data_IF_924011007645
#
_entry.id   IF_924011007645
#
_cell.length_a   1.000
_cell.length_b   1.000
_cell.length_c   1.000
_cell.angle_alpha   90.00
_cell.angle_beta   90.00
_cell.angle_gamma   90.00
#
_symmetry.space_group_name_H-M   'P 1'
#
loop_
_entity.id
_entity.type
_entity.pdbx_description
1 polymer ?
#
# COMPACT_ATOMS: atom_id res chain seq x y z
N UNK A 1 -0.11 -8.83 -3.86
CA UNK A 1 -0.17 -10.07 -3.39
C UNK A 1 1.41 -10.70 -4.40
N UNK A 2 2.09 -10.03 -5.08
CA UNK A 2 3.58 -10.17 -5.06
C UNK A 2 4.58 -10.76 -3.99
N UNK A 3 4.04 -10.51 -2.89
CA UNK A 3 4.59 -10.84 -1.34
C UNK A 3 4.49 -11.85 -1.18
N UNK A 4 3.92 -12.94 -2.01
CA UNK A 4 3.68 -14.37 -1.37
C UNK A 4 4.05 -15.16 -2.67
N UNK A 5 4.76 -14.65 -2.99
CA UNK A 5 4.61 -15.54 -5.01
C UNK A 5 5.74 -16.49 -3.99
N UNK A 6 7.00 -15.97 -3.81
CA UNK A 6 8.40 -16.79 -3.13
C UNK A 6 7.80 -17.70 -2.39
N UNK A 7 8.12 -19.19 -2.33
CA UNK A 7 8.32 -20.16 -1.00
C UNK A 7 9.31 -20.22 -0.16
N UNK A 8 10.54 -19.44 -0.68
CA UNK A 8 11.40 -19.40 0.67
C UNK A 8 11.35 -18.11 1.27
N UNK A 9 11.17 -16.92 0.67
CA UNK A 9 10.42 -15.67 1.55
C UNK A 9 9.19 -16.10 2.22
N UNK A 10 8.69 -17.03 1.85
CA UNK A 10 7.38 -17.14 2.17
C UNK A 10 7.53 -18.25 3.77
N UNK A 11 8.79 -19.05 3.75
CA UNK A 11 9.09 -20.07 4.97
C UNK A 11 9.68 -19.15 5.83
N UNK A 12 10.72 -18.00 5.34
CA UNK A 12 11.28 -17.27 5.92
C UNK A 12 10.39 -16.15 6.82
N UNK A 13 9.62 -15.31 6.51
CA UNK A 13 8.71 -14.91 6.68
C UNK A 13 8.20 -15.20 8.20
N UNK A 14 8.26 -16.96 8.06
CA UNK A 14 7.49 -17.45 9.30
C UNK A 14 8.82 -17.45 10.45
N UNK A 15 10.22 -17.02 10.42
CA UNK A 15 11.19 -17.22 11.03
C UNK A 15 11.44 -15.40 11.99
N UNK A 16 12.76 -15.17 12.65
CA UNK A 16 13.09 -13.76 13.20
C UNK A 16 13.40 -13.62 11.99
N UNK A 17 13.23 -11.90 12.15
CA UNK A 17 14.27 -10.87 11.37
C UNK A 17 13.81 -10.73 10.13
N UNK A 18 12.83 -11.31 9.47
CA UNK A 18 12.42 -11.17 8.65
C UNK A 18 10.60 -11.23 8.38
N UNK A 19 10.08 -10.40 7.81
CA UNK A 19 8.52 -9.45 7.90
C UNK A 19 7.74 -9.65 6.53
N UNK A 20 6.67 -9.52 6.36
CA UNK A 20 6.07 -9.14 5.27
C UNK A 20 6.56 -7.78 4.57
N UNK A 21 6.79 -6.80 5.73
CA UNK A 21 7.38 -5.35 5.23
C UNK A 21 8.63 -5.59 4.32
N UNK A 22 9.64 -6.29 5.18
CA UNK A 22 10.64 -6.51 4.55
C UNK A 22 10.72 -7.14 2.97
N UNK A 23 9.88 -8.12 2.60
CA UNK A 23 9.66 -8.55 1.55
C UNK A 23 9.06 -7.42 0.72
N UNK A 24 8.27 -6.76 1.16
CA UNK A 24 7.82 -5.21 0.41
C UNK A 24 8.33 -4.37 0.17
N UNK A 25 9.63 -3.96 0.78
CA UNK A 25 10.68 -3.35 0.74
C UNK A 25 11.73 -3.40 -0.54
N UNK A 26 11.85 -5.20 -0.70
CA UNK A 26 12.49 -6.03 -1.87
C UNK A 26 11.87 -5.40 -2.97
N UNK A 27 10.34 -6.06 -3.39
CA UNK A 27 9.90 -5.84 -4.21
C UNK A 27 9.42 -4.20 -4.72
N UNK A 28 9.58 -3.44 -4.21
CA UNK A 28 9.31 -1.95 -4.50
C UNK A 28 11.09 -1.61 -5.06
N UNK A 29 11.85 -2.07 -4.71
CA UNK A 29 13.23 -2.21 -5.16
C UNK A 29 13.31 -2.80 -6.26
N UNK A 30 12.92 -4.12 -6.49
CA UNK A 30 12.75 -4.64 -7.67
C UNK A 30 11.78 -4.40 -8.78
N UNK A 31 10.34 -3.65 -8.49
CA UNK A 31 9.61 -3.82 -9.31
C UNK A 31 9.46 -2.19 -9.77
N UNK A 32 9.75 -1.24 -8.74
CA UNK A 32 9.97 -0.09 -9.06
C UNK A 32 11.06 1.33 -9.23
N UNK A 33 11.95 0.42 -8.14
CA UNK A 33 13.21 1.71 -8.26
C UNK A 33 14.67 0.93 -9.02
N UNK A 34 14.47 -0.68 -9.16
CA UNK A 34 15.50 -1.03 -9.83
C UNK A 34 15.68 -0.75 -11.73
N UNK A 35 14.43 -0.26 -12.14
CA UNK A 35 14.17 -0.36 -13.55
C UNK A 35 14.71 0.97 -13.79
N UNK A 36 14.51 1.76 -13.02
CA UNK A 36 14.56 3.22 -13.31
C UNK A 36 16.27 3.36 -13.03
N UNK A 37 16.67 3.36 -11.78
CA UNK A 37 18.14 3.27 -11.31
C UNK A 37 18.89 2.57 -11.74
N UNK A 38 18.78 1.20 -12.18
CA UNK A 38 20.12 0.50 -12.69
C UNK A 38 20.32 -0.44 -11.90
N UNK A 39 20.04 -0.44 -10.71
CA UNK A 39 20.81 -0.95 -9.57
C UNK A 39 19.80 -2.24 -9.10
N UNK A 40 20.51 -3.27 -8.44
CA UNK A 40 19.45 -3.79 -7.59
C UNK A 40 18.84 -3.16 -5.97
N UNK A 41 20.07 -2.37 -5.36
CA UNK A 41 19.97 -1.65 -4.63
C UNK A 41 19.58 -0.23 -4.50
N UNK A 42 18.71 0.60 -4.14
CA UNK A 42 19.01 1.97 -4.04
C UNK A 42 18.89 2.23 -3.07
N UNK A 43 20.15 3.46 -1.92
CA UNK A 43 20.72 3.48 -0.97
C UNK A 43 19.96 4.50 -0.33
N UNK A 44 19.69 4.36 0.99
CA UNK A 44 19.00 6.20 1.64
C UNK A 44 20.20 7.62 0.77
N UNK A 45 21.27 7.36 1.33
CA UNK A 45 22.11 7.97 1.21
C UNK A 45 22.91 8.58 -0.19
N UNK A 46 21.83 7.62 -0.92
CA UNK A 46 22.48 7.94 -2.49
C UNK A 46 21.30 8.50 -2.56
N UNK A 47 20.30 9.09 -2.58
CA UNK A 47 19.19 9.96 -2.81
C UNK A 47 19.05 11.82 -3.05
N UNK A 48 20.53 12.48 -1.75
CA UNK A 48 20.66 13.26 -2.55
C UNK A 48 20.69 13.64 -4.18
N UNK A 49 19.63 14.83 -4.77
CA UNK A 49 19.28 15.20 -5.75
C UNK A 49 20.47 16.15 -6.62
N UNK A 50 21.45 15.80 -6.97
CA UNK A 50 22.32 16.79 -7.83
C UNK A 50 21.82 17.24 -9.29
N UNK A 51 20.92 18.63 -9.09
CA UNK A 51 20.27 18.93 -10.29
C UNK A 51 21.20 19.07 -11.69
N UNK A 52 21.35 18.20 -12.86
CA UNK A 52 22.29 18.31 -13.94
C UNK A 52 22.00 20.00 -14.36
N UNK A 53 20.52 20.48 -14.57
CA UNK A 53 20.46 21.84 -14.74
C UNK A 53 21.40 22.75 -14.06
N UNK A 54 21.45 22.72 -12.65
CA UNK A 54 22.09 24.06 -12.09
C UNK A 54 23.69 23.07 -11.59
N UNK A 55 25.00 23.32 -12.03
CA UNK A 55 25.73 22.80 -11.40
C UNK A 55 26.45 23.38 -10.08
N UNK A 56 26.37 24.61 -9.86
CA UNK A 56 26.84 24.74 -8.36
C UNK A 56 25.90 24.98 -6.99
N UNK A 57 25.74 23.93 -6.55
CA UNK A 57 25.12 23.94 -4.96
C UNK A 57 25.01 24.73 -4.61
N UNK A 58 25.78 25.64 -4.15
CA UNK A 58 25.80 26.65 -3.29
C UNK A 58 24.88 28.19 -3.41
N UNK A 59 24.06 27.91 -4.76
CA UNK A 59 23.23 28.71 -5.21
C UNK A 59 21.72 28.61 -5.42
N UNK A 60 21.25 27.59 -4.43
CA UNK A 60 19.98 27.03 -5.25
C UNK A 60 19.72 26.09 -4.17
N UNK A 61 18.04 26.04 -3.85
CA UNK A 61 17.68 24.86 -3.24
C UNK A 61 17.82 23.46 -3.62
N UNK A 62 18.59 22.55 -2.90
CA UNK A 62 18.64 21.09 -3.80
C UNK A 62 17.32 20.66 -3.44
N UNK A 63 16.21 19.65 -4.00
CA UNK A 63 15.46 19.35 -3.96
C UNK A 63 15.09 17.98 -2.76
N UNK A 64 14.73 18.14 -1.62
CA UNK A 64 15.00 16.85 -0.24
C UNK A 64 14.08 16.06 -0.44
N UNK A 65 13.79 14.70 0.15
CA UNK A 65 12.67 14.10 -0.33
C UNK A 65 12.88 13.47 1.06
N UNK A 66 11.66 13.62 2.00
CA UNK A 66 11.46 13.35 3.16
C UNK A 66 10.20 12.37 3.14
N UNK A 67 10.28 10.89 3.76
CA UNK A 67 9.39 10.04 4.09
C UNK A 67 9.01 10.01 5.24
N UNK A 68 8.15 9.82 5.86
CA UNK A 68 7.37 9.72 6.71
C UNK A 68 7.40 8.84 7.87
N UNK A 69 7.07 8.14 8.64
CA UNK A 69 7.01 6.94 9.15
C UNK A 69 6.61 7.38 10.91
N UNK A 70 5.85 6.58 11.39
CA UNK A 70 5.71 6.73 12.77
C UNK A 70 6.50 5.78 13.71
N UNK A 71 7.00 6.01 14.77
CA UNK A 71 7.72 5.56 15.66
C UNK A 71 6.66 4.62 16.87
N UNK A 72 6.53 3.53 16.99
CA UNK A 72 5.73 2.96 17.71
C UNK A 72 6.45 2.81 18.98
N UNK A 73 7.65 3.69 19.23
CA UNK A 73 8.33 3.52 20.30
C UNK A 73 8.26 4.99 21.76
N UNK A 74 7.73 5.91 20.86
CA UNK A 74 7.95 7.20 21.04
C UNK A 74 6.61 7.65 20.85
N UNK A 75 6.08 7.51 20.08
CA UNK A 75 4.57 8.07 19.15
C UNK A 75 5.30 8.84 18.14
N UNK A 76 6.27 9.80 18.53
CA UNK A 76 7.36 10.64 17.06
C UNK A 76 6.61 10.21 15.85
N UNK A 77 7.10 11.67 15.50
CA UNK A 77 6.95 11.07 13.74
C UNK A 77 8.63 11.40 13.33
N UNK A 78 8.68 9.90 12.76
CA UNK A 78 10.28 9.45 11.93
C UNK A 78 10.24 9.64 10.84
N UNK A 79 11.37 10.13 10.13
CA UNK A 79 12.00 10.67 8.91
C UNK A 79 12.66 10.16 8.21
N UNK A 80 12.83 9.73 7.24
CA UNK A 80 13.87 9.21 6.28
C UNK A 80 14.21 10.29 5.34
N UNK A 81 15.45 10.34 5.24
CA UNK A 81 15.58 11.33 4.22
C UNK A 81 17.24 10.89 3.29
N UNK A 82 17.91 11.81 2.44
CA UNK A 82 18.96 11.08 2.09
C UNK A 82 20.22 11.55 2.89
N UNK A 83 19.92 12.62 3.88
CA UNK A 83 20.81 13.42 4.66
C UNK A 83 20.87 12.40 6.36
N UNK A 84 19.82 11.99 6.53
CA UNK A 84 19.38 11.56 8.00
C UNK A 84 18.15 10.28 8.24
N UNK A 85 18.59 9.64 9.16
CA UNK A 85 17.31 9.25 9.63
C UNK A 85 16.73 9.62 11.12
N UNK A 86 15.44 9.58 11.68
CA UNK A 86 15.31 9.68 13.27
C UNK A 86 13.99 10.07 13.13
N UNK A 87 13.88 10.47 14.69
CA UNK A 87 12.34 11.78 14.94
C UNK A 87 12.73 12.76 14.81
N UNK A 88 11.76 13.63 14.22
CA UNK A 88 11.81 14.71 14.37
C UNK A 88 10.58 15.55 15.33
N UNK A 89 11.22 16.02 15.96
CA UNK A 89 10.97 17.00 17.29
C UNK A 89 9.80 18.20 16.90
N UNK A 90 8.48 17.44 17.07
CA UNK A 90 6.98 18.44 17.10
C UNK A 90 6.76 19.08 17.83
N UNK A 91 7.73 20.05 18.57
CA UNK A 91 7.22 20.81 19.95
C UNK A 91 6.29 21.39 20.13
N UNK A 92 5.27 21.90 18.51
CA UNK A 92 3.62 22.56 18.91
C UNK A 92 2.62 21.48 18.89
N UNK A 93 3.62 19.89 18.64
CA UNK A 93 2.48 19.01 19.38
C UNK A 93 2.67 18.24 20.57
N UNK A 94 3.93 18.11 20.84
CA UNK A 94 4.92 17.48 21.73
C UNK A 94 5.08 18.80 23.22
N UNK A 95 4.12 19.07 23.87
CA UNK A 95 4.19 20.24 25.36
C UNK A 95 5.16 19.51 25.98
N UNK A 96 5.50 21.00 26.89
CA UNK A 96 6.82 20.53 28.04
C UNK A 96 6.60 19.41 28.60
N UNK A 97 5.59 18.81 28.81
CA UNK A 97 4.63 17.71 29.66
C UNK A 97 5.32 16.37 29.24
N UNK A 98 5.63 16.05 27.93
CA UNK A 98 5.88 15.28 27.11
C UNK A 98 7.19 14.77 27.83
N UNK A 99 7.35 13.37 28.57
CA UNK A 99 8.40 12.34 29.49
C UNK A 99 9.01 12.04 28.71
N UNK A 100 8.38 11.68 27.34
CA UNK A 100 9.31 10.53 26.11
C UNK A 100 10.58 10.52 25.95
N UNK A 101 11.69 10.34 25.66
CA UNK A 101 13.07 11.10 25.32
C UNK A 101 12.71 10.41 23.82
N UNK A 102 13.10 11.60 22.62
CA UNK A 102 13.59 11.73 21.82
C UNK A 102 14.26 10.73 20.70
N UNK A 103 14.04 9.91 19.67
CA UNK A 103 15.11 9.07 19.01
C UNK A 103 15.75 10.05 18.47
N UNK A 104 17.20 10.57 18.73
CA UNK A 104 18.06 11.18 18.01
C UNK A 104 18.22 11.23 16.45
N UNK A 105 18.55 11.95 15.59
CA UNK A 105 18.50 11.89 14.51
C UNK A 105 20.11 11.91 13.83
N UNK A 106 19.83 10.22 12.96
CA UNK A 106 21.44 10.22 13.10
C UNK A 106 21.78 10.40 10.96
N UNK A 107 22.54 11.09 11.08
CA UNK A 107 22.67 11.75 9.45
C UNK A 107 24.18 10.70 9.27
N UNK A 108 24.12 10.40 7.69
CA UNK A 108 24.95 9.70 7.39
C UNK A 108 26.54 9.87 7.35
N UNK A 109 27.05 11.33 7.02
CA UNK A 109 27.93 11.71 7.51
C UNK A 109 28.24 11.96 9.05
N UNK A 110 27.48 11.21 9.83
CA UNK A 110 27.96 12.25 10.76
C UNK A 110 29.20 11.51 11.18
N UNK A 111 30.34 12.85 12.13
CA UNK A 111 31.30 12.19 12.87
C UNK A 111 31.21 11.17 14.36
N UNK A 112 30.06 11.51 14.58
CA UNK A 112 29.77 11.05 15.81
C UNK A 112 29.12 9.41 15.95
N UNK A 113 28.60 8.81 14.50
CA UNK A 113 28.50 7.66 14.51
C UNK A 113 29.26 6.65 15.14
N UNK A 114 28.38 5.58 15.23
CA UNK A 114 29.45 4.62 16.33
C UNK A 114 29.69 3.16 15.07
N UNK A 115 30.58 2.17 15.26
CA UNK A 115 30.74 1.81 14.56
C UNK A 115 29.33 0.66 13.41
N UNK A 116 28.22 0.62 15.40
CA UNK A 116 27.17 -0.09 14.48
C UNK A 116 25.96 0.58 13.91
N UNK A 117 25.72 1.46 13.91
CA UNK A 117 24.95 2.55 13.66
C UNK A 117 25.28 2.99 11.84
N UNK A 118 26.89 3.19 11.76
CA UNK A 118 27.48 3.27 10.40
C UNK A 118 27.10 2.43 9.64
N UNK A 119 27.64 0.75 10.13
CA UNK A 119 26.93 -0.10 9.26
C UNK A 119 25.58 0.06 8.99
N UNK A 120 24.60 -0.41 9.78
CA UNK A 120 23.16 -0.32 9.64
C UNK A 120 23.14 0.90 8.63
N UNK A 121 23.34 2.15 9.10
CA UNK A 121 22.90 3.05 7.90
C UNK A 121 23.33 2.91 6.38
N UNK A 122 24.55 2.22 6.27
CA UNK A 122 25.21 1.86 4.76
C UNK A 122 24.34 0.86 4.27
N UNK A 123 23.58 0.42 4.65
CA UNK A 123 23.20 -0.60 4.36
C UNK A 123 21.30 -0.13 4.25
N UNK A 124 20.81 0.82 4.60
CA UNK A 124 19.36 1.03 4.43
C UNK A 124 18.99 1.53 3.24
N UNK A 125 17.91 0.93 2.70
CA UNK A 125 17.37 1.05 1.17
C UNK A 125 16.14 2.20 0.95
N UNK A 126 16.27 3.07 0.10
CA UNK A 126 14.81 3.47 -0.03
C UNK A 126 13.53 2.81 0.20
N UNK A 127 13.80 1.50 -0.73
CA UNK A 127 12.71 0.81 -0.48
C UNK A 127 12.15 0.19 1.21
N UNK A 128 13.20 0.31 1.70
CA UNK A 128 12.58 0.20 3.69
C UNK A 128 12.20 1.34 4.24
N UNK A 129 12.82 2.29 3.66
CA UNK A 129 11.76 3.95 4.09
C UNK A 129 10.67 3.43 3.81
N UNK A 130 10.20 3.52 1.87
CA UNK A 130 8.72 3.56 1.85
C UNK A 130 8.10 2.24 2.20
N UNK A 131 8.64 0.86 2.72
CA UNK A 131 8.10 0.34 3.62
C UNK A 131 7.45 0.69 4.62
N UNK A 132 8.73 1.46 5.62
CA UNK A 132 7.76 1.48 6.81
C UNK A 132 6.78 2.49 6.61
N UNK A 133 6.76 3.70 5.49
CA UNK A 133 6.29 4.29 5.87
C UNK A 133 4.44 3.97 4.85
N UNK A 134 4.77 2.89 4.21
CA UNK A 134 3.36 2.22 3.81
C UNK A 134 2.67 0.90 4.68
N UNK A 135 3.39 0.57 5.78
CA UNK A 135 2.75 -0.79 6.71
C UNK A 135 1.89 0.11 7.31
N UNK A 136 0.33 0.32 7.01
CA UNK A 136 -0.63 0.74 8.24
C UNK A 136 -0.61 -0.59 9.43
N UNK A 137 -1.10 0.07 10.28
CA UNK A 137 -1.15 -1.02 11.52
C UNK A 137 -2.25 -1.80 11.29
N UNK A 138 -1.88 -3.39 12.15
CA UNK A 138 -2.83 -4.16 11.88
C UNK A 138 -2.91 -4.72 10.67
N UNK A 139 -2.66 -4.39 9.40
CA UNK A 139 -2.38 -5.09 8.07
C UNK A 139 -1.01 -5.55 7.68
N UNK A 140 -0.41 -5.05 7.87
CA UNK A 140 1.35 -5.20 8.14
C UNK A 140 2.20 -5.20 9.60
N UNK A 141 3.24 -6.05 9.45
CA UNK A 141 4.00 -6.12 10.74
C UNK A 141 5.16 -5.15 10.55
N UNK A 142 5.44 -4.09 12.18
CA UNK A 142 6.27 -3.11 11.80
C UNK A 142 7.08 -3.18 11.39
N UNK A 143 8.03 -2.41 10.50
CA UNK A 143 9.74 -2.34 9.67
C UNK A 143 10.30 -2.20 11.17
N UNK A 144 11.54 -2.89 11.66
CA UNK A 144 12.04 -2.94 12.50
C UNK A 144 13.79 -2.76 12.14
N UNK A 145 14.22 -1.47 12.87
CA UNK A 145 15.34 -1.39 12.64
C UNK A 145 15.83 -1.33 14.08
N UNK A 146 17.27 -2.31 14.47
CA UNK A 146 18.07 -2.46 15.37
C UNK A 146 19.47 -2.01 14.98
N UNK A 147 20.13 -1.66 16.04
CA UNK A 147 21.48 -1.43 16.22
C UNK A 147 21.82 -0.12 16.09
N UNK A 148 20.74 0.98 15.85
CA UNK A 148 20.79 2.65 16.09
C UNK A 148 20.97 3.14 17.44
N UNK A 149 20.19 2.67 18.62
CA UNK A 149 19.89 3.35 19.66
C UNK A 149 20.52 2.38 20.74
N UNK A 150 20.39 2.58 22.33
CA UNK A 150 20.82 2.04 23.31
C UNK A 150 19.88 2.43 24.20
N UNK A 151 19.43 1.81 25.39
CA UNK A 151 19.11 2.65 26.71
C UNK A 151 20.24 3.25 27.68
N UNK A 152 20.05 3.52 28.36
CA UNK A 152 20.61 3.97 29.21
C UNK A 152 21.44 2.91 30.14
N UNK A 153 20.89 1.75 30.56
CA UNK A 153 21.26 0.59 30.76
C UNK A 153 22.67 -0.03 29.69
N UNK A 154 22.38 0.13 28.97
CA UNK A 154 23.26 -0.32 27.21
C UNK A 154 22.60 -1.14 26.63
N UNK A 155 21.16 -1.35 27.02
CA UNK A 155 20.56 -2.21 26.08
C UNK A 155 19.94 -1.67 24.60
N UNK A 156 20.44 -2.38 23.50
CA UNK A 156 19.84 -1.95 22.39
C UNK A 156 18.41 -2.18 22.20
N UNK A 157 17.85 -0.65 21.60
CA UNK A 157 16.43 -0.08 21.40
C UNK A 157 16.56 -0.87 19.61
N UNK A 158 15.32 -1.58 19.62
CA UNK A 158 14.66 -2.05 18.50
C UNK A 158 13.84 -1.38 17.72
N UNK A 159 13.83 0.10 17.13
CA UNK A 159 12.93 0.76 16.66
C UNK A 159 11.81 -0.06 15.66
N UNK A 160 10.88 0.27 16.09
CA UNK A 160 9.12 -0.57 15.04
C UNK A 160 8.94 0.96 14.54
N UNK A 161 8.78 0.73 13.03
CA UNK A 161 8.02 2.20 12.59
C UNK A 161 7.14 1.43 11.49
N UNK A 162 5.80 2.48 11.73
CA UNK A 162 4.35 1.78 11.42
C UNK A 162 4.09 3.32 9.94
N UNK A 163 2.88 2.86 9.12
CA UNK A 163 2.16 4.23 8.43
C UNK A 163 2.91 5.25 8.55
N UNK A 164 3.41 6.13 8.19
CA UNK A 164 3.27 7.75 8.67
C UNK A 164 1.62 8.65 8.68
N UNK A 165 0.96 7.68 8.05
CA UNK A 165 -0.44 8.12 8.33
C UNK A 165 -1.24 8.31 9.99
N UNK A 166 -0.48 7.34 10.37
CA UNK A 166 -0.86 7.30 12.34
C UNK A 166 -0.77 8.83 12.42
N UNK A 167 0.34 9.47 12.46
CA UNK A 167 0.80 10.54 12.82
C UNK A 167 0.57 11.77 12.08
N UNK A 168 0.64 11.48 10.41
CA UNK A 168 0.83 12.81 9.53
C UNK A 168 0.28 12.06 8.37
N UNK A 169 -1.05 12.13 7.66
CA UNK A 169 -0.91 11.22 6.38
C UNK A 169 -0.87 12.48 4.92
N UNK A 170 -0.94 13.65 5.61
CA UNK A 170 -0.85 14.61 4.67
C UNK A 170 0.88 14.97 4.21
N UNK A 171 2.03 14.59 5.10
CA UNK A 171 3.05 14.91 5.12
C UNK A 171 3.37 16.34 5.61
N UNK A 172 2.38 17.03 6.07
CA UNK A 172 2.46 18.51 5.78
C UNK A 172 3.18 19.31 7.57
N UNK A 173 3.32 18.26 8.36
CA UNK A 173 3.91 18.54 9.93
C UNK A 173 5.34 18.86 9.20
N UNK A 174 5.83 18.01 8.74
CA UNK A 174 7.23 18.08 8.00
C UNK A 174 7.54 19.37 7.31
N UNK A 175 6.42 19.83 6.40
CA UNK A 175 6.79 21.03 5.38
C UNK A 175 6.46 22.51 6.26
N UNK A 176 5.68 22.09 7.66
CA UNK A 176 5.35 22.97 8.62
C UNK A 176 7.01 23.67 9.69
N UNK A 177 7.42 22.51 9.95
CA UNK A 177 8.76 22.45 10.43
C UNK A 177 9.96 22.96 9.58
N UNK A 178 10.42 22.31 8.27
CA UNK A 178 11.33 22.88 7.45
C UNK A 178 10.40 24.26 6.77
N UNK A 179 9.72 24.90 7.73
CA UNK A 179 9.19 26.56 7.37
C UNK A 179 8.99 26.72 5.74
N UNK A 180 8.43 25.49 5.07
CA UNK A 180 8.08 25.89 3.77
C UNK A 180 7.31 26.86 3.49
N UNK A 181 7.52 28.28 2.82
CA UNK A 181 6.87 29.32 2.02
C UNK A 181 5.69 29.20 1.93
N UNK A 182 5.93 27.85 0.40
CA UNK A 182 4.49 27.55 -0.02
C UNK A 182 4.26 25.99 -0.36
N UNK A 183 3.21 25.75 -0.03
CA UNK A 183 3.06 24.28 0.12
C UNK A 183 1.84 23.62 -1.07
N UNK A 184 2.39 22.77 -1.57
CA UNK A 184 1.19 21.94 -2.78
C UNK A 184 0.86 20.84 -1.79
N UNK A 185 -0.39 20.66 -1.70
CA UNK A 185 -0.86 19.22 -0.88
C UNK A 185 -1.90 18.74 -1.74
N UNK A 186 -2.10 17.30 -2.14
CA UNK A 186 -2.14 16.40 -3.03
C UNK A 186 -2.65 15.65 -2.09
N UNK A 187 -3.82 15.63 -1.65
CA UNK A 187 -4.44 14.53 -0.21
C UNK A 187 -5.27 13.73 -0.98
N UNK A 188 -4.74 12.20 -1.26
CA UNK A 188 -5.35 11.68 -1.59
C UNK A 188 -5.88 10.32 -0.30
N UNK A 189 -6.10 11.21 0.49
CA UNK A 189 -6.75 10.04 1.96
C UNK A 189 -8.34 9.83 1.86
N UNK A 190 -8.24 8.56 2.09
CA UNK A 190 -10.11 8.08 2.26
C UNK A 190 -10.86 9.09 3.07
N UNK A 191 -11.73 9.54 3.10
CA UNK A 191 -12.80 10.01 4.20
C UNK A 191 -13.52 9.30 5.14
N UNK A 192 -13.69 9.44 6.18
CA UNK A 192 -14.17 9.33 7.49
C UNK A 192 -15.77 8.81 6.63
N UNK A 193 -16.32 7.51 6.46
CA UNK A 193 -17.52 7.54 5.75
C UNK A 193 -18.21 7.37 6.44
N UNK A 194 -20.17 7.47 6.89
CA UNK A 194 -20.93 7.81 7.79
C UNK A 194 -21.22 6.07 7.73
N UNK A 195 -21.01 5.26 8.98
CA UNK A 195 -21.80 4.16 9.14
C UNK A 195 -22.80 3.93 9.85
N UNK A 196 -24.03 3.41 9.25
CA UNK A 196 -25.30 3.32 9.83
C UNK A 196 -25.22 2.03 11.02
N UNK A 197 -24.70 1.34 10.96
CA UNK A 197 -24.40 0.23 11.97
C UNK A 197 -23.28 -0.44 12.17
N UNK A 198 -22.51 0.48 12.48
CA UNK A 198 -20.75 0.04 12.74
C UNK A 198 -20.61 -1.21 14.21
N UNK A 199 -19.95 -2.00 13.61
CA UNK A 199 -19.56 -3.69 14.31
C UNK A 199 -19.34 -3.59 15.56
N UNK A 200 -19.99 -4.56 16.40
CA UNK A 200 -20.21 -4.43 18.08
C UNK A 200 -18.47 -5.19 18.17
N UNK A 201 -18.27 -5.98 16.94
CA UNK A 201 -16.67 -6.51 17.59
C UNK A 201 -15.36 -6.03 17.57
N UNK A 202 -14.73 -6.35 18.67
CA UNK A 202 -13.62 -5.76 19.25
C UNK A 202 -12.43 -4.97 18.26
N UNK A 203 -12.23 -5.55 17.21
CA UNK A 203 -10.98 -5.70 16.55
C UNK A 203 -11.62 -4.60 15.54
N UNK A 204 -12.90 -4.77 15.26
CA UNK A 204 -13.74 -3.57 14.36
C UNK A 204 -13.42 -2.49 14.63
N UNK A 205 -14.16 -2.24 16.00
CA UNK A 205 -14.31 -1.06 17.31
C UNK A 205 -12.86 -0.36 17.19
N UNK A 206 -11.63 -1.33 17.60
CA UNK A 206 -10.25 -0.98 17.03
C UNK A 206 -10.27 -0.08 15.96
N UNK A 207 -10.07 -1.07 14.93
CA UNK A 207 -10.23 0.14 13.64
C UNK A 207 -10.72 1.58 13.59
N UNK A 208 -11.87 1.04 13.39
CA UNK A 208 -13.19 2.40 12.98
C UNK A 208 -12.95 3.51 14.27
N UNK A 209 -12.16 3.01 15.77
CA UNK A 209 -11.81 3.88 16.48
C UNK A 209 -10.35 4.42 16.04
N UNK A 210 -9.45 4.07 15.47
CA UNK A 210 -8.52 4.66 14.45
C UNK A 210 -8.61 5.33 13.30
N UNK A 211 -9.65 5.11 12.69
CA UNK A 211 -10.08 5.58 11.20
C UNK A 211 -10.45 7.40 11.88
N UNK A 212 -11.23 6.86 13.17
CA UNK A 212 -11.85 8.51 13.75
C UNK A 212 -10.85 9.13 14.14
N UNK A 213 -9.73 8.83 14.73
CA UNK A 213 -8.30 9.30 15.23
C UNK A 213 -7.89 10.19 13.97
N UNK A 214 -7.72 9.51 13.63
CA UNK A 214 -6.73 9.92 12.02
C UNK A 214 -7.37 10.86 11.44
N UNK A 215 -8.61 10.58 11.06
CA UNK A 215 -9.74 11.31 10.42
C UNK A 215 -9.69 12.91 11.05
N UNK A 216 -9.33 12.76 12.62
CA UNK A 216 -9.19 13.92 13.78
C UNK A 216 -7.66 15.02 13.58
N UNK A 217 -7.19 13.84 13.67
CA UNK A 217 -5.57 13.71 13.46
C UNK A 217 -5.44 15.66 12.13
N UNK A 218 -5.99 14.34 10.78
CA UNK A 218 -5.84 14.99 9.24
C UNK A 218 -6.58 16.49 9.44
N UNK A 219 -8.34 16.80 9.97
CA UNK A 219 -8.54 17.69 10.08
C UNK A 219 -7.62 18.92 10.79
N UNK A 220 -7.49 18.92 12.06
CA UNK A 220 -6.38 19.83 13.04
C UNK A 220 -5.49 19.75 12.11
N UNK A 221 -4.41 19.32 11.03
CA UNK A 221 -3.15 19.66 10.35
C UNK A 221 -3.51 20.65 9.13
N UNK A 222 -4.67 20.08 8.53
CA UNK A 222 -5.64 21.05 7.46
C UNK A 222 -6.04 22.24 8.06
N UNK A 223 -6.29 22.50 9.25
CA UNK A 223 -7.03 23.57 9.70
C UNK A 223 -5.58 24.38 9.50
N UNK A 224 -4.27 23.91 10.10
CA UNK A 224 -2.84 25.02 10.24
C UNK A 224 -2.71 25.09 8.69
N UNK A 225 -2.44 24.34 7.76
CA UNK A 225 -2.61 24.74 6.27
C UNK A 225 -3.58 25.66 6.20
N UNK A 226 -4.77 25.59 6.03
CA UNK A 226 -6.25 26.88 5.89
C UNK A 226 -5.76 28.09 6.33
N UNK A 227 -4.99 28.18 7.71
CA UNK A 227 -4.61 29.43 8.37
C UNK A 227 -3.59 30.10 7.64
N UNK A 228 -3.09 29.41 6.88
CA UNK A 228 -1.95 30.33 5.94
C UNK A 228 -2.76 31.42 4.96
N UNK A 229 -1.58 32.29 4.44
CA UNK A 229 -2.51 33.38 3.60
C UNK A 229 -2.68 31.69 2.00
N UNK A 230 -3.99 32.51 0.88
CA UNK A 230 -4.45 32.22 -0.12
C UNK A 230 -3.46 31.63 -1.20
N UNK A 231 -2.73 32.75 -1.16
CA UNK A 231 -1.60 32.68 -2.11
C UNK A 231 -0.10 31.63 -1.61
N UNK A 232 -0.13 31.15 -0.89
CA UNK A 232 1.05 30.27 -0.05
C UNK A 232 0.50 29.08 -0.08
N UNK A 233 -0.59 28.19 -0.44
CA UNK A 233 -0.78 27.03 -0.53
C UNK A 233 -1.52 26.89 -1.87
N UNK A 234 -1.86 25.23 -2.50
CA UNK A 234 -2.46 24.94 -3.33
C UNK A 234 -3.16 23.42 -2.50
N UNK A 235 -3.87 23.17 -2.51
CA UNK A 235 -4.89 22.09 -1.90
C UNK A 235 -5.64 21.18 -3.37
N UNK A 236 -5.87 19.84 -3.38
CA UNK A 236 -6.02 19.62 -4.04
C UNK A 236 -6.86 17.92 -3.56
N UNK A 237 -7.53 17.74 -3.04
CA UNK A 237 -8.38 16.47 -2.73
C UNK A 237 -9.01 15.34 -3.48
N UNK A 238 -8.71 14.13 -3.81
CA UNK A 238 -9.72 13.19 -4.13
C UNK A 238 -10.57 12.93 -3.73
N UNK A 239 -11.84 13.23 -4.99
CA UNK A 239 -13.20 13.56 -4.52
C UNK A 239 -13.56 14.89 -4.71
N UNK A 240 -12.48 15.83 -5.03
CA UNK A 240 -13.19 17.52 -5.25
C UNK A 240 -14.05 17.33 -6.52
N UNK A 241 -15.41 17.72 -6.41
CA UNK A 241 -15.69 18.39 -7.53
C UNK A 241 -14.90 18.98 -8.36
N UNK A 242 -15.40 18.68 -10.22
CA UNK A 242 -14.42 19.15 -11.04
C UNK A 242 -15.73 19.31 -12.19
N UNK A 243 -15.18 20.86 -12.37
CA UNK A 243 -16.19 21.21 -13.29
C UNK A 243 -16.68 19.90 -14.52
N UNK A 244 -18.06 20.31 -15.31
CA UNK A 244 -18.87 19.39 -16.74
C UNK A 244 -17.73 19.19 -17.66
N UNK A 245 -16.50 20.23 -17.39
CA UNK A 245 -15.86 20.27 -18.69
C UNK A 245 -14.22 19.00 -18.71
N UNK A 246 -14.42 18.40 -17.30
CA UNK A 246 -13.59 17.39 -17.32
C UNK A 246 -13.95 15.97 -17.33
N UNK A 247 -15.15 15.69 -17.02
CA UNK A 247 -16.41 14.49 -16.86
C UNK A 247 -17.77 14.91 -17.51
N UNK A 248 -18.16 14.38 -18.50
CA UNK A 248 -19.53 14.77 -18.61
C UNK A 248 -20.58 14.25 -17.65
N UNK A 249 -21.90 13.94 -18.17
CA UNK A 249 -23.21 13.99 -17.31
C UNK A 249 -22.97 12.87 -16.00
N UNK A 250 -22.08 12.25 -16.12
CA UNK A 250 -21.71 11.18 -14.80
C UNK A 250 -20.56 11.55 -14.41
N UNK A 251 -20.03 12.75 -14.21
CA UNK A 251 -19.09 13.05 -13.67
C UNK A 251 -18.84 12.58 -12.03
N UNK A 252 -19.98 12.63 -10.90
CA UNK A 252 -20.18 12.80 -9.65
C UNK A 252 -19.93 10.69 -9.28
N UNK A 253 -20.55 10.31 -10.58
CA UNK A 253 -20.37 9.11 -10.20
C UNK A 253 -19.01 8.45 -10.87
N UNK A 254 -18.24 9.06 -11.47
CA UNK A 254 -16.88 8.48 -11.82
C UNK A 254 -16.37 9.04 -10.53
N UNK A 255 -16.37 10.29 -10.51
CA UNK A 255 -15.19 10.93 -9.22
C UNK A 255 -15.72 10.09 -7.69
N UNK A 256 -16.59 10.01 -7.49
CA UNK A 256 -17.03 8.67 -6.53
C UNK A 256 -16.56 7.40 -6.64
N UNK A 257 -16.86 6.59 -7.60
CA UNK A 257 -15.63 5.39 -8.19
C UNK A 257 -14.00 5.71 -7.76
N UNK A 258 -14.12 6.78 -8.66
CA UNK A 258 -12.57 6.96 -8.47
C UNK A 258 -11.87 7.21 -6.21
N UNK A 259 -13.12 7.93 -6.18
CA UNK A 259 -12.82 7.88 -4.84
C UNK A 259 -12.82 7.01 -3.74
N UNK A 260 -13.34 6.03 -4.27
CA UNK A 260 -13.07 3.97 -3.50
C UNK A 260 -12.45 3.20 -4.40
N UNK A 261 -11.39 4.04 -4.87
CA UNK A 261 -10.80 2.77 -5.74
C UNK A 261 -9.47 2.19 -4.84
N UNK A 262 -9.13 1.44 -4.45
CA UNK A 262 -8.27 0.57 -3.55
C UNK A 262 -6.53 1.74 -4.25
N UNK A 263 -6.16 1.92 -2.86
CA UNK A 263 -4.84 2.68 -2.65
C UNK A 263 -3.84 1.93 -2.21
N UNK A 264 -4.16 0.28 -2.01
CA UNK A 264 -3.43 -0.98 -1.96
C UNK A 264 -2.40 -1.31 -3.24
N UNK A 265 -1.34 -1.50 -3.08
CA UNK A 265 0.01 -1.74 -3.92
C UNK A 265 -0.63 -3.18 -5.04
N UNK A 266 -1.67 -3.26 -5.70
CA UNK A 266 -2.38 -4.15 -6.46
C UNK A 266 -1.88 -3.89 -8.11
N UNK A 267 -2.63 -4.82 -8.56
CA UNK A 267 -2.78 -4.11 -10.03
C UNK A 267 -3.64 -3.20 -10.90
N UNK A 268 -2.96 -1.92 -11.00
CA UNK A 268 -4.03 -1.07 -11.61
C UNK A 268 -3.88 -1.47 -13.40
N UNK A 269 -5.70 -1.35 -13.80
CA UNK A 269 -5.38 -1.33 -15.54
C UNK A 269 -5.78 -0.15 -16.00
N UNK A 270 -5.28 -0.21 -17.27
CA UNK A 270 -5.51 1.33 -18.03
C UNK A 270 -6.25 2.09 -17.90
N UNK A 271 -7.78 0.90 -17.84
CA UNK A 271 -8.97 2.27 -17.77
C UNK A 271 -8.85 2.97 -16.27
N UNK A 272 -7.98 2.29 -14.91
CA UNK A 272 -8.29 2.21 -13.49
C UNK A 272 -6.92 3.20 -13.71
N UNK A 273 -5.87 3.43 -13.95
CA UNK A 273 -4.94 4.11 -13.98
C UNK A 273 -4.91 5.57 -14.63
N UNK A 274 -5.41 5.36 -16.09
CA UNK A 274 -5.32 6.89 -17.11
C UNK A 274 -6.58 7.66 -16.32
N UNK A 275 -7.75 6.85 -15.63
CA UNK A 275 -8.78 7.70 -15.37
C UNK A 275 -8.44 8.33 -14.20
N UNK A 276 -7.68 7.84 -13.03
CA UNK A 276 -7.33 8.46 -11.80
C UNK A 276 -6.04 9.76 -12.09
N UNK A 277 -5.23 9.23 -13.27
CA UNK A 277 -3.98 10.31 -13.91
C UNK A 277 -4.78 11.58 -14.26
N UNK A 278 -5.77 11.24 -14.98
CA UNK A 278 -6.63 11.99 -16.03
C UNK A 278 -7.63 12.84 -14.80
N UNK A 279 -7.91 12.27 -13.82
CA UNK A 279 -9.08 13.22 -13.09
C UNK A 279 -7.30 14.44 -12.37
N UNK A 280 -6.49 13.90 -11.78
CA UNK A 280 -5.44 14.51 -11.17
C UNK A 280 -4.99 15.56 -12.21
N UNK A 281 -4.68 15.20 -13.18
CA UNK A 281 -4.22 16.35 -14.49
C UNK A 281 -5.43 17.48 -14.12
N UNK A 282 -6.47 17.51 -14.49
CA UNK A 282 -7.46 17.83 -14.74
C UNK A 282 -7.77 18.90 -13.84
N UNK A 283 -7.74 18.49 -12.03
CA UNK A 283 -8.09 18.64 -11.32
C UNK A 283 -7.35 19.26 -10.83
N UNK A 284 -5.68 19.40 -11.19
CA UNK A 284 -4.24 20.89 -11.08
C UNK A 284 -4.79 21.56 -12.02
N UNK A 285 -4.70 21.16 -13.49
CA UNK A 285 -5.35 22.12 -14.56
C UNK A 285 -5.54 23.59 -13.71
N UNK A 286 -7.35 23.28 -13.48
CA UNK A 286 -8.53 23.61 -12.69
C UNK A 286 -7.94 24.72 -11.42
N UNK A 287 -6.81 24.11 -10.62
CA UNK A 287 -6.82 25.17 -9.39
C UNK A 287 -5.29 25.91 -9.50
N UNK A 288 -4.75 25.45 -10.50
CA UNK A 288 -2.88 26.26 -10.51
C UNK A 288 -3.34 26.92 -11.58
N UNK A 289 -3.98 28.16 -12.15
CA UNK A 289 -4.40 28.50 -13.14
C UNK A 289 -3.21 29.23 -13.85
N UNK A 290 -2.80 29.40 -15.13
CA UNK A 290 -2.16 30.53 -15.76
C UNK A 290 -0.47 29.17 -15.93
N UNK A 291 -0.24 28.07 -16.08
CA UNK A 291 0.36 27.25 -16.55
C UNK A 291 0.57 27.55 -17.75
N UNK A 292 1.73 28.27 -18.95
CA UNK A 292 1.87 28.22 -20.19
C UNK A 292 2.68 26.66 -20.32
N UNK A 293 1.75 25.43 -19.98
CA UNK A 293 1.92 24.41 -19.90
C UNK A 293 2.37 23.48 -21.67
N UNK A 294 3.40 23.54 -21.84
CA UNK A 294 2.99 22.87 -23.48
C UNK A 294 2.31 21.70 -23.35
N UNK A 295 0.89 21.76 -24.73
CA UNK A 295 0.46 20.65 -24.80
C UNK A 295 0.91 19.42 -25.25
N UNK A 296 1.62 18.61 -24.27
CA UNK A 296 2.15 16.99 -24.03
C UNK A 296 1.07 16.21 -24.07
N UNK A 297 0.91 15.50 -24.80
CA UNK A 297 -0.07 14.29 -25.34
C UNK A 297 0.78 13.01 -24.58
N UNK A 298 -0.30 13.19 -23.24
CA UNK A 298 0.09 12.08 -22.21
C UNK A 298 -0.74 11.28 -22.63
N UNK A 299 -0.05 9.87 -22.67
CA UNK A 299 -0.53 8.74 -22.77
C UNK A 299 -2.56 8.57 -22.06
N UNK A 300 -2.25 9.05 -20.72
CA UNK A 300 -3.76 8.97 -20.31
C UNK A 300 -4.95 9.41 -20.40
N UNK A 301 -4.64 10.53 -21.61
CA UNK A 301 -5.09 11.26 -22.61
C UNK A 301 -6.47 10.33 -22.97
N UNK A 302 -6.07 9.17 -23.90
CA UNK A 302 -6.93 8.03 -24.26
C UNK A 302 -8.17 7.96 -24.04
N UNK A 303 -8.05 8.01 -22.02
CA UNK A 303 -9.43 8.17 -21.70
C UNK A 303 -10.79 9.00 -22.05
N UNK A 304 -10.64 10.38 -22.50
CA UNK A 304 -11.44 11.07 -22.79
C UNK A 304 -11.99 10.53 -23.89
N UNK A 305 -12.01 9.67 -24.85
CA UNK A 305 -13.14 8.87 -25.97
C UNK A 305 -13.89 8.04 -25.17
N UNK A 306 -13.60 7.68 -24.06
CA UNK A 306 -14.11 6.54 -23.12
C UNK A 306 -14.97 7.52 -22.11
N UNK A 307 -14.60 9.09 -21.85
CA UNK A 307 -15.75 9.55 -21.12
C UNK A 307 -16.56 9.88 -22.17
N UNK A 308 -16.80 10.35 -23.42
CA UNK A 308 -17.32 11.40 -24.29
C UNK A 308 -18.45 10.09 -24.66
N UNK A 309 -18.23 8.45 -25.06
CA UNK A 309 -19.22 7.61 -25.16
C UNK A 309 -20.01 6.64 -24.18
N UNK A 310 -21.50 7.13 -24.41
CA UNK A 310 -21.93 7.26 -23.40
C UNK A 310 -22.46 5.15 -23.21
N UNK A 311 -21.73 4.04 -23.83
CA UNK A 311 -21.84 2.87 -23.70
C UNK A 311 -20.57 2.63 -22.85
N UNK A 312 -19.15 2.93 -23.17
CA UNK A 312 -18.01 3.39 -22.94
C UNK A 312 -17.85 3.55 -21.43
N UNK A 313 -18.39 4.80 -21.10
CA UNK A 313 -18.51 5.30 -19.96
C UNK A 313 -19.15 4.70 -18.63
N UNK A 314 -20.26 4.30 -19.27
CA UNK A 314 -21.27 2.70 -18.06
C UNK A 314 -19.91 1.96 -18.05
N UNK A 315 -18.99 1.18 -18.98
CA UNK A 315 -18.64 0.07 -18.97
C UNK A 315 -17.17 0.60 -17.65
N UNK A 316 -16.34 1.59 -18.06
CA UNK A 316 -16.05 2.40 -17.28
C UNK A 316 -16.12 2.49 -16.06
N UNK A 317 -17.65 3.17 -15.42
CA UNK A 317 -17.81 3.23 -14.18
C UNK A 317 -18.12 1.98 -13.69
N UNK A 318 -18.19 1.05 -14.02
CA UNK A 318 -18.54 -0.68 -14.00
C UNK A 318 -17.11 -0.72 -13.37
N UNK A 319 -16.04 -0.87 -14.11
CA UNK A 319 -14.71 -1.18 -14.10
C UNK A 319 -13.99 -0.57 -12.82
N UNK A 320 -14.04 0.72 -12.65
CA UNK A 320 -14.01 1.83 -11.45
C UNK A 320 -14.57 1.24 -10.46
N UNK A 321 -15.85 0.85 -10.53
CA UNK A 321 -16.80 0.38 -9.06
C UNK A 321 -16.11 -0.88 -8.18
N UNK A 322 -16.13 -2.14 -9.48
CA UNK A 322 -15.28 -3.20 -9.20
C UNK A 322 -13.88 -3.04 -9.01
N UNK A 323 -13.25 -1.76 -9.05
CA UNK A 323 -11.93 -1.63 -8.97
C UNK A 323 -11.68 -0.97 -7.22
N UNK A 324 -12.76 -0.50 -6.28
CA UNK A 324 -12.92 -0.40 -5.03
C UNK A 324 -12.47 -1.88 -4.47
N UNK A 325 -13.16 -2.92 -5.02
CA UNK A 325 -12.25 -4.56 -4.31
C UNK A 325 -11.10 -4.86 -4.44
N UNK A 326 -10.35 -5.15 -3.11
CA UNK A 326 -9.13 -5.90 -3.08
C UNK A 326 -8.89 -6.97 -3.60
N UNK A 327 -10.00 -8.10 -3.94
CA UNK A 327 -9.90 -9.19 -4.41
C UNK A 327 -10.73 -9.80 -5.32
N UNK A 328 -10.28 -10.33 -6.46
CA UNK A 328 -11.06 -11.61 -7.29
C UNK A 328 -11.91 -10.41 -8.50
N UNK A 329 -11.32 -9.03 -8.56
CA UNK A 329 -11.80 -8.17 -9.37
C UNK A 329 -12.79 -8.97 -10.64
N UNK A 330 -11.91 -9.38 -10.96
CA UNK A 330 -12.60 -10.21 -12.89
C UNK A 330 -13.71 -10.97 -12.79
N UNK A 331 -14.35 -11.48 -11.45
CA UNK A 331 -15.47 -12.15 -11.57
C UNK A 331 -16.78 -11.20 -11.44
N UNK A 332 -16.68 -9.84 -10.75
CA UNK A 332 -17.24 -8.69 -11.08
C UNK A 332 -17.72 -8.07 -11.92
N UNK A 333 -16.81 -8.40 -13.21
CA UNK A 333 -16.94 -7.80 -14.27
C UNK A 333 -18.03 -7.93 -15.72
N UNK A 334 -19.29 -9.33 -14.87
CA UNK A 334 -19.99 -9.93 -15.84
C UNK A 334 -19.15 -10.23 -17.31
N UNK A 335 -17.73 -10.63 -16.97
CA UNK A 335 -17.41 -11.44 -17.99
C UNK A 335 -17.18 -13.49 -17.44
N UNK A 336 -17.59 -14.08 -18.63
CA UNK A 336 -17.81 -15.24 -17.97
C UNK A 336 -16.63 -16.39 -18.23
N UNK A 337 -15.19 -15.82 -18.90
CA UNK A 337 -13.83 -16.13 -19.24
C UNK A 337 -13.53 -16.61 -17.80
N UNK A 338 -13.57 -16.01 -16.52
CA UNK A 338 -13.25 -16.56 -15.36
C UNK A 338 -14.03 -17.54 -15.26
N UNK A 339 -14.86 -17.73 -15.04
CA UNK A 339 -15.84 -19.00 -14.54
C UNK A 339 -15.24 -20.42 -15.45
N UNK A 340 -15.59 -20.03 -16.86
CA UNK A 340 -14.76 -21.01 -17.20
C UNK A 340 -13.41 -22.11 -17.31
N UNK A 341 -12.59 -20.56 -16.77
CA UNK A 341 -11.30 -21.02 -15.95
C UNK A 341 -11.28 -21.25 -14.77
N UNK A 342 -12.12 -21.42 -13.99
CA UNK A 342 -12.46 -22.26 -12.57
C UNK A 342 -13.03 -23.49 -12.66
N UNK A 343 -14.09 -23.72 -13.59
CA UNK A 343 -14.76 -24.86 -13.81
C UNK A 343 -13.65 -25.77 -14.66
N UNK A 344 -13.17 -25.20 -15.49
CA UNK A 344 -12.26 -26.01 -16.26
C UNK A 344 -10.75 -27.07 -15.22
N UNK A 345 -10.57 -25.81 -14.34
CA UNK A 345 -9.62 -26.60 -13.31
C UNK A 345 -10.40 -27.53 -12.41
N UNK A 346 -11.31 -27.32 -12.28
CA UNK A 346 -12.04 -28.48 -11.15
C UNK A 346 -12.79 -29.61 -11.56
N UNK A 347 -12.73 -29.37 -12.95
CA UNK A 347 -13.66 -30.69 -13.74
C UNK A 347 -12.18 -32.08 -13.62
N UNK A 348 -11.02 -31.72 -13.75
CA UNK A 348 -10.33 -32.70 -13.58
C UNK A 348 -9.81 -33.54 -12.11
N UNK A 349 -9.85 -32.88 -11.14
CA UNK A 349 -9.73 -33.12 -9.98
C UNK A 349 -11.19 -33.92 -9.35
N UNK A 350 -12.26 -33.21 -9.85
CA UNK A 350 -13.88 -34.19 -9.66
C UNK A 350 -14.05 -35.07 -10.48
N UNK A 351 -13.54 -35.06 -11.85
CA UNK A 351 -13.42 -36.29 -12.27
C UNK A 351 -12.62 -37.61 -12.11
N UNK A 352 -11.69 -37.11 -11.27
CA UNK A 352 -10.77 -38.35 -10.43
C UNK A 352 -11.78 -38.04 -9.18
N UNK A 353 -12.24 -37.55 -8.67
CA UNK A 353 -12.29 -38.44 -7.23
C UNK A 353 -13.72 -39.15 -7.88
N UNK A 354 -14.62 -38.47 -8.64
CA UNK A 354 -16.13 -39.56 -9.45
C UNK A 354 -15.45 -40.53 -9.43
N UNK A 355 -14.38 -40.78 -10.27
CA UNK A 355 -13.31 -41.80 -10.67
C UNK A 355 -12.70 -42.63 -9.65
N UNK A 356 -12.09 -42.20 -9.00
CA UNK A 356 -11.64 -42.55 -7.51
C UNK A 356 -13.01 -42.76 -6.35
N UNK A 357 -13.87 -42.30 -6.08
CA UNK A 357 -15.21 -42.80 -5.07
C UNK A 357 -15.82 -44.03 -6.12
N UNK A 358 -15.62 -44.07 -7.67
CA UNK A 358 -16.01 -45.33 -8.16
C UNK A 358 -15.21 -46.24 -7.81
N UNK A 359 -13.87 -46.27 -7.97
CA UNK A 359 -12.62 -47.20 -8.21
C UNK A 359 -12.31 -47.36 -6.76
N UNK A 360 -12.65 -46.74 -5.54
CA UNK A 360 -12.00 -46.65 -4.39
C UNK A 360 -13.13 -46.23 -2.99
N UNK A 361 -14.36 -47.15 -3.16
CA UNK A 361 -15.24 -47.24 -2.14
C UNK A 361 -14.48 -47.97 -1.37
N UNK A 362 -13.25 -47.89 -1.36
CA UNK A 362 -12.63 -48.98 -0.17
C UNK A 362 -11.68 -48.19 0.84
N UNK A 363 -10.64 -46.77 0.35
CA UNK A 363 -9.55 -47.13 0.82
C UNK A 363 -8.82 -45.66 1.41
N UNK A 364 -10.06 -44.56 0.87
CA UNK A 364 -9.77 -43.13 1.69
C UNK A 364 -11.07 -43.39 2.74
N UNK A 365 -10.86 -42.88 4.49
CA UNK A 365 -11.21 -42.17 5.24
C UNK A 365 -12.70 -41.15 4.68
N UNK A 366 -13.60 -41.02 4.44
CA UNK A 366 -14.56 -40.73 4.09
C UNK A 366 -14.83 -38.87 4.66
N UNK A 367 -13.57 -38.66 5.69
CA UNK A 367 -13.41 -36.98 6.38
C UNK A 367 -12.56 -36.86 5.02
N UNK A 368 -11.92 -37.29 4.55
CA UNK A 368 -10.82 -36.46 3.10
C UNK A 368 -11.33 -36.23 2.08
N UNK A 369 -11.89 -36.92 1.90
CA UNK A 369 -13.41 -36.27 1.25
C UNK A 369 -14.16 -35.31 1.01
N UNK A 370 -14.68 -35.22 2.41
CA UNK A 370 -15.70 -34.24 2.64
C UNK A 370 -15.05 -33.30 3.40
N UNK A 371 -13.45 -32.92 3.59
CA UNK A 371 -12.37 -31.59 3.67
C UNK A 371 -12.34 -31.27 2.50
N UNK A 372 -11.81 -32.05 1.51
CA UNK A 372 -12.01 -31.53 0.33
C UNK A 372 -13.00 -30.55 -0.89
N UNK A 373 -13.94 -31.48 -0.63
CA UNK A 373 -15.56 -30.89 -1.00
C UNK A 373 -15.96 -29.82 -0.27
N UNK A 374 -15.64 -29.68 0.62
CA UNK A 374 -16.03 -28.30 1.83
C UNK A 374 -14.58 -27.23 1.24
N UNK A 375 -13.42 -27.44 1.21
CA UNK A 375 -12.53 -26.84 0.04
C UNK A 375 -12.67 -25.97 -0.65
N UNK A 376 -13.48 -26.87 -1.73
CA UNK A 376 -14.05 -26.50 -3.00
C UNK A 376 -15.23 -25.56 -2.74
N UNK A 377 -16.23 -25.63 -2.03
CA UNK A 377 -17.86 -25.43 -1.65
C UNK A 377 -17.40 -24.19 -0.96
N UNK A 378 -16.14 -24.09 -0.01
CA UNK A 378 -15.54 -22.76 0.57
C UNK A 378 -15.18 -22.13 -0.21
N UNK A 379 -14.34 -22.34 -0.96
CA UNK A 379 -14.05 -21.08 -2.05
C UNK A 379 -15.03 -20.48 -3.23
N UNK A 380 -15.82 -21.36 -3.42
CA UNK A 380 -16.76 -20.71 -4.11
C UNK A 380 -17.63 -20.14 -3.57
N UNK A 381 -18.24 -20.22 -2.14
CA UNK A 381 -18.83 -19.45 -1.01
C UNK A 381 -17.73 -18.12 -0.80
N UNK A 382 -16.70 -18.57 -0.60
CA UNK A 382 -15.67 -17.31 -0.23
C UNK A 382 -15.42 -16.40 -1.33
N UNK A 383 -15.46 -16.84 -2.46
CA UNK A 383 -15.87 -15.69 -3.70
C UNK A 383 -17.58 -14.67 -3.27
N UNK A 384 -18.11 -14.80 -2.76
CA UNK A 384 -19.50 -14.50 -2.77
C UNK A 384 -19.72 -13.45 -1.00
N UNK A 385 -19.35 -13.49 -0.19
CA UNK A 385 -19.79 -13.21 1.20
C UNK A 385 -18.88 -12.26 1.59
N UNK A 386 -19.40 -11.15 1.89
CA UNK A 386 -18.97 -9.93 2.83
C UNK A 386 -18.67 -10.40 4.61
N UNK A 387 -18.45 -11.73 4.71
CA UNK A 387 -18.06 -12.58 6.21
C UNK A 387 -16.18 -12.56 5.98
N UNK A 388 -15.65 -12.11 5.06
CA UNK A 388 -14.49 -12.34 4.97
C UNK A 388 -13.91 -11.19 6.09
N UNK A 389 -14.27 -9.97 6.26
CA UNK A 389 -14.00 -9.26 7.37
C UNK A 389 -14.15 -10.22 8.69
N UNK A 390 -15.40 -11.14 8.99
CA UNK A 390 -15.30 -11.70 10.22
C UNK A 390 -14.55 -13.20 10.24
N UNK A 391 -13.93 -13.70 9.02
CA UNK A 391 -12.57 -14.36 9.51
C UNK A 391 -11.20 -13.86 9.79
N UNK A 392 -11.21 -12.32 8.90
CA UNK A 392 -9.64 -11.64 9.43
C UNK A 392 -9.78 -11.37 11.09
N UNK A 393 -10.64 -11.42 11.62
CA UNK A 393 -11.32 -11.17 13.23
C UNK A 393 -10.99 -12.75 13.58
N UNK A 394 -10.91 -14.03 13.53
CA UNK A 394 -10.25 -15.05 13.97
C UNK A 394 -8.75 -15.31 13.76
N UNK A 395 -8.57 -14.68 12.61
CA UNK A 395 -6.67 -14.58 12.15
C UNK A 395 -5.96 -14.15 13.46
N UNK A 396 -6.26 -13.19 14.49
CA UNK A 396 -5.74 -12.29 15.31
C UNK A 396 -5.08 -13.28 16.68
N UNK A 397 -5.83 -14.54 17.04
CA UNK A 397 -5.44 -15.72 17.44
C UNK A 397 -4.20 -16.30 16.95
N UNK A 398 -4.22 -16.19 15.72
CA UNK A 398 -3.22 -16.91 14.99
C UNK A 398 -1.95 -16.21 14.81
N UNK A 399 -2.02 -15.15 14.75
CA UNK A 399 -0.92 -13.74 14.78
C UNK A 399 -0.15 -13.79 16.17
N UNK A 400 -0.93 -13.51 17.15
CA UNK A 400 -0.20 -13.66 18.52
C UNK A 400 0.68 -14.37 18.64
N UNK A 401 0.30 -16.07 18.48
CA UNK A 401 0.53 -17.38 18.83
C UNK A 401 1.52 -17.79 17.22
N UNK A 402 1.62 -17.00 16.08
CA UNK A 402 1.94 -17.56 15.09
C UNK A 402 3.48 -17.90 15.04
N UNK A 403 4.49 -17.06 16.26
CA UNK A 403 5.94 -17.40 16.92
C UNK A 403 6.10 -18.69 17.59
N UNK A 404 5.17 -18.51 18.36
CA UNK A 404 5.26 -19.93 19.09
C UNK A 404 4.86 -21.61 18.42
N UNK A 405 3.45 -21.39 17.78
CA UNK A 405 2.96 -22.31 16.53
C UNK A 405 4.23 -22.67 15.49
N UNK A 406 4.67 -21.83 14.78
CA UNK A 406 5.81 -21.89 13.37
C UNK A 406 7.07 -22.46 14.25
N UNK A 407 7.57 -21.91 15.85
CA UNK A 407 8.50 -22.80 16.09
C UNK A 407 8.16 -24.19 16.01
N UNK A 408 7.29 -24.50 16.79
CA UNK A 408 6.47 -25.76 17.08
C UNK A 408 6.36 -26.90 16.20
N UNK A 409 6.11 -25.84 15.13
CA UNK A 409 5.82 -27.07 13.59
C UNK A 409 6.95 -26.62 12.72
N UNK A 410 8.21 -25.92 13.16
CA UNK A 410 9.43 -26.07 12.41
C UNK A 410 10.26 -28.00 12.23
N UNK A 411 10.10 -28.24 13.30
CA UNK A 411 10.59 -29.82 12.80
C UNK A 411 9.60 -30.71 12.39
N UNK A 412 7.92 -30.17 12.25
CA UNK A 412 7.41 -30.79 10.89
C UNK A 412 7.15 -30.31 9.53
N UNK A 413 8.13 -29.23 9.00
CA UNK A 413 8.34 -29.19 7.99
C UNK A 413 7.08 -28.08 7.41
N UNK A 414 5.62 -28.13 8.04
CA UNK A 414 4.57 -27.70 8.00
C UNK A 414 4.43 -25.99 7.66
N UNK A 415 5.69 -24.63 8.09
CA UNK A 415 5.97 -23.88 7.99
C UNK A 415 6.27 -23.99 5.87
N UNK A 416 7.39 -24.34 5.17
CA UNK A 416 7.44 -24.48 4.12
C UNK A 416 6.37 -25.21 3.03
N UNK A 417 5.14 -26.19 3.61
CA UNK A 417 4.31 -26.72 3.06
C UNK A 417 2.95 -26.17 2.70
N UNK A 418 2.73 -24.89 3.86
CA UNK A 418 1.83 -23.67 3.85
C UNK A 418 2.41 -22.38 2.97
N UNK A 419 3.18 -21.95 2.98
CA UNK A 419 4.37 -21.28 2.14
C UNK A 419 4.43 -21.93 0.93
N UNK A 420 4.89 -22.79 0.52
CA UNK A 420 4.37 -23.40 -0.96
C UNK A 420 2.66 -23.36 -1.54
N UNK A 421 1.68 -23.90 -0.48
CA UNK A 421 0.16 -23.72 -0.77
C UNK A 421 0.34 -22.18 -1.40
N UNK A 422 0.63 -21.28 -0.38
CA UNK A 422 0.90 -19.96 -0.53
C UNK A 422 0.90 -19.15 -2.30
N UNK A 423 2.12 -20.15 -2.30
CA UNK A 423 3.02 -19.22 -3.37
C UNK A 423 2.05 -19.98 -4.66
N UNK A 424 1.45 -21.22 -4.53
CA UNK A 424 1.04 -21.76 -5.79
C UNK A 424 -0.52 -20.60 -6.05
N UNK A 425 -1.14 -20.98 -4.96
CA UNK A 425 -2.83 -20.43 -5.38
C UNK A 425 -2.34 -18.36 -5.33
N UNK A 426 -1.15 -17.69 -5.18
CA UNK A 426 -1.00 -16.60 -5.18
C UNK A 426 -0.43 -16.26 -7.16
N UNK A 427 0.09 -17.68 -7.41
CA UNK A 427 0.81 -17.61 -8.71
C UNK A 427 -0.52 -17.99 -9.80
N UNK A 428 -1.24 -19.00 -9.42
CA UNK A 428 -2.32 -19.36 -10.18
C UNK A 428 -3.06 -17.81 -10.64
N UNK A 429 -3.64 -17.10 -9.28
CA UNK A 429 -4.24 -16.02 -9.36
C UNK A 429 -3.55 -14.59 -10.30
N UNK A 430 -2.18 -14.50 -9.48
CA UNK A 430 -1.10 -13.28 -10.53
C UNK A 430 -1.26 -13.85 -12.15
N UNK A 431 -0.95 -15.04 -12.63
CA UNK A 431 -1.32 -15.64 -13.74
C UNK A 431 -2.49 -15.83 -14.77
N UNK A 432 -3.59 -15.90 -13.97
CA UNK A 432 -4.55 -15.86 -14.94
C UNK A 432 -5.42 -15.24 -15.01
N UNK A 433 -6.11 -15.27 -13.58
CA UNK A 433 -6.86 -13.96 -12.80
C UNK A 433 -6.74 -12.60 -12.98
N UNK A 434 -5.45 -11.95 -12.51
CA UNK A 434 -5.28 -10.81 -12.64
C UNK A 434 -4.53 -10.61 -14.16
N UNK A 435 -4.26 -11.42 -15.15
CA UNK A 435 -3.99 -10.74 -16.29
C UNK A 435 -4.62 -10.91 -17.07
N UNK A 436 -6.44 -11.25 -16.75
CA UNK A 436 -7.79 -11.46 -17.36
C UNK A 436 -8.08 -10.10 -17.14
N UNK A 437 -8.27 -9.83 -15.59
CA UNK A 437 -8.68 -8.35 -15.10
C UNK A 437 -7.81 -6.88 -16.15
N UNK A 438 -6.53 -7.00 -15.84
CA UNK A 438 -5.53 -6.21 -16.67
C UNK A 438 -6.07 -6.39 -18.33
N UNK A 439 -6.37 -7.47 -18.81
CA UNK A 439 -6.73 -7.31 -20.14
C UNK A 439 -7.97 -6.57 -20.65
N UNK A 440 -9.09 -7.23 -19.25
CA UNK A 440 -10.04 -6.69 -19.57
C UNK A 440 -10.44 -4.63 -19.32
N UNK A 441 -9.41 -4.07 -18.63
CA UNK A 441 -9.39 -3.14 -18.50
C UNK A 441 -8.43 -2.24 -19.48
N UNK A 442 -7.81 -3.18 -20.66
CA UNK A 442 -6.84 -2.48 -21.62
C UNK A 442 -7.48 -1.42 -22.59
N UNK A 443 -6.74 -0.19 -23.02
CA UNK A 443 -7.42 0.21 -23.83
C UNK A 443 -6.52 -0.17 -25.25
N UNK A 444 -7.48 -0.53 -26.03
CA UNK A 444 -7.03 -0.72 -27.19
C UNK A 444 -6.83 0.32 -28.19
N UNK A 445 -5.51 0.62 -27.92
CA UNK A 445 -5.11 1.54 -28.99
C UNK A 445 -3.57 2.33 -28.35
N UNK A 446 -2.61 1.09 -27.93
CA UNK A 446 -1.55 1.75 -28.17
C UNK A 446 -0.74 0.21 -28.20
N UNK A 447 -0.02 0.52 -29.63
CA UNK A 447 1.12 -0.53 -29.97
C UNK A 447 2.45 0.68 -29.78
N UNK A 448 2.99 -0.06 -28.45
CA UNK A 448 4.20 0.66 -28.29
C UNK A 448 4.82 1.57 -29.66
N UNK A 449 4.84 2.35 -29.76
CA UNK A 449 6.16 3.29 -30.08
C UNK A 449 7.40 3.06 -29.00
#
# INVERSE_FOLDING_TARGET
MRTFVDRRKNARMMREGYSPTDRLAELYTQYLYGPVYGSERLLLKELPIDPISFPNQESYATPTLIINSTALNTGHLWQFTGDFIGEEETTQYERHHSTMPLLPKLYFDGDTLNTRQRIKLNTLTLGQAVAASCCVPGLFEPLSLDNLYETEDGNGIVVRLVDGGVFDNQGLVSLFKAKCTHIICSDASDLLKTDPAPSPHLVNVAVRANEILMYRIRGTILDELFARPPSTYAFFHLGDPVGQRIFPVDAPAVVQALSHIRTDLDSFTDREAYTLMYYGYRLCDEKLADSTSETNQWRFQAIEEWLTDEEKRRELLMHLTVGARPFFKVFFLHRYRPYIVVLSALLPPVLILVGAGLYGLSYLPAWANAALGLLVLSGLAYSQNARINIWLDRIDLIHRNRRRLALAMTPLGIPTVVGLIGAVVTRLHLHIFDRLFLRYGRLENHTTQ
#
